data_IF_851341362036
#
_entry.id   IF_851341362036
#
_cell.length_a   1.000
_cell.length_b   1.000
_cell.length_c   1.000
_cell.angle_alpha   90.00
_cell.angle_beta   90.00
_cell.angle_gamma   90.00
#
_symmetry.space_group_name_H-M   'P 1'
#
loop_
_entity.id
_entity.type
_entity.pdbx_description
1 polymer ?
#
# COMPACT_ATOMS: atom_id res chain seq x y z
N UNK A 1 10.49 3.09 16.37
CA UNK A 1 11.10 3.26 15.03
C UNK A 1 9.51 3.01 14.42
N UNK A 2 9.26 4.05 13.39
CA UNK A 2 8.03 4.07 12.10
C UNK A 2 8.68 2.52 10.82
N UNK A 3 7.29 1.85 11.09
CA UNK A 3 6.93 0.72 9.91
C UNK A 3 7.33 1.49 8.43
N UNK A 4 8.21 1.21 7.88
CA UNK A 4 8.80 1.59 6.26
C UNK A 4 8.21 1.09 4.76
N UNK A 5 8.20 -0.19 5.43
CA UNK A 5 7.74 -1.20 4.01
C UNK A 5 6.57 -1.87 4.46
N UNK A 6 5.84 -1.83 3.84
CA UNK A 6 4.02 -2.12 3.76
C UNK A 6 3.66 -2.99 2.38
N UNK A 7 3.66 -4.37 2.72
CA UNK A 7 2.71 -5.32 1.54
C UNK A 7 1.95 -4.99 0.89
N UNK A 8 1.01 -5.02 0.26
CA UNK A 8 -0.04 -4.68 -0.67
C UNK A 8 -1.26 -4.92 0.28
N UNK A 9 -1.12 -6.15 0.88
CA UNK A 9 -2.25 -6.38 1.69
C UNK A 9 -2.69 -5.50 3.03
N UNK A 10 -1.39 -5.11 3.35
CA UNK A 10 -1.22 -4.29 4.64
C UNK A 10 -1.59 -2.66 5.02
N UNK A 11 -2.40 -2.17 3.59
CA UNK A 11 -2.42 -1.06 3.46
C UNK A 11 -4.10 -0.58 2.71
N UNK A 12 -4.66 0.38 3.09
CA UNK A 12 -5.87 0.26 2.27
C UNK A 12 -5.79 1.69 1.31
N UNK A 13 -7.18 2.35 0.35
CA UNK A 13 -7.53 3.98 -0.40
C UNK A 13 -7.05 4.81 0.78
N UNK A 14 -7.09 4.60 2.09
CA UNK A 14 -7.09 5.59 2.80
C UNK A 14 -5.76 6.28 3.55
N UNK A 15 -4.68 5.47 2.98
CA UNK A 15 -2.98 5.57 3.30
C UNK A 15 -2.42 6.35 2.40
N UNK A 16 -3.41 6.88 1.70
CA UNK A 16 -2.32 7.92 0.55
C UNK A 16 -1.39 9.02 1.02
N UNK A 17 -1.90 9.36 2.05
CA UNK A 17 -0.33 10.41 2.48
C UNK A 17 0.69 9.23 2.94
N UNK A 18 0.55 8.05 3.58
CA UNK A 18 1.85 7.56 4.02
C UNK A 18 2.12 6.58 2.54
N UNK A 19 1.33 6.15 1.65
CA UNK A 19 1.38 5.06 0.84
C UNK A 19 1.63 5.41 -0.72
N UNK A 20 1.24 6.69 -0.71
CA UNK A 20 1.12 7.58 -1.83
C UNK A 20 -0.21 7.09 -3.15
N UNK A 21 -0.82 7.73 -3.84
CA UNK A 21 -2.14 7.75 -4.41
C UNK A 21 -1.77 6.42 -5.26
N UNK A 22 -0.93 6.12 -5.65
CA UNK A 22 -0.81 5.02 -6.44
C UNK A 22 -0.83 3.73 -5.03
N UNK A 23 0.11 3.55 -4.66
CA UNK A 23 0.63 2.17 -3.39
C UNK A 23 -0.79 2.07 -2.58
N UNK A 24 -1.25 3.13 -2.44
CA UNK A 24 -2.86 2.61 -1.58
C UNK A 24 -4.06 2.44 -2.99
N UNK A 25 -3.98 2.68 -4.09
CA UNK A 25 -4.61 2.18 -4.98
C UNK A 25 -4.34 0.69 -5.08
N UNK A 26 -2.92 0.25 -5.53
CA UNK A 26 -2.66 -1.08 -5.31
C UNK A 26 -3.41 -1.74 -4.07
N UNK A 27 -3.37 -1.12 -2.98
CA UNK A 27 -3.65 -2.06 -1.62
C UNK A 27 -5.10 -2.29 -2.08
N UNK A 28 -5.75 -1.24 -2.18
CA UNK A 28 -7.77 -1.33 -2.31
C UNK A 28 -7.77 -2.25 -3.40
N UNK A 29 -6.90 -2.47 -4.61
CA UNK A 29 -7.14 -3.64 -5.61
C UNK A 29 -6.63 -4.91 -5.37
N UNK A 30 -6.05 -5.20 -4.17
CA UNK A 30 -5.83 -6.67 -3.36
C UNK A 30 -6.62 -6.68 -2.87
N UNK A 31 -6.97 -5.48 -1.88
CA UNK A 31 -8.03 -6.11 -0.93
C UNK A 31 -9.34 -6.58 -1.73
N UNK A 32 -9.28 -6.37 -2.94
CA UNK A 32 -10.99 -6.27 -3.44
C UNK A 32 -10.84 -7.76 -4.20
N UNK A 33 -9.59 -8.56 -4.13
CA UNK A 33 -9.16 -9.85 -4.84
C UNK A 33 -8.74 -9.70 -6.45
N UNK A 34 -8.49 -8.68 -6.71
CA UNK A 34 -7.95 -8.36 -8.08
C UNK A 34 -6.95 -9.05 -8.41
N UNK A 35 -6.43 -9.79 -9.35
CA UNK A 35 -4.92 -10.38 -9.67
C UNK A 35 -4.11 -9.14 -10.10
N UNK A 36 -4.06 -9.08 -8.57
CA UNK A 36 -2.34 -8.08 -8.77
C UNK A 36 -1.25 -8.89 -7.98
N UNK A 37 0.05 -8.85 -9.01
CA UNK A 37 1.05 -8.98 -8.49
C UNK A 37 1.79 -9.27 -7.46
N UNK A 38 2.00 -10.22 -6.59
CA UNK A 38 2.67 -9.73 -5.06
C UNK A 38 3.95 -8.59 -5.02
N UNK A 39 3.51 -7.82 -4.07
CA UNK A 39 4.54 -6.52 -4.01
C UNK A 39 4.55 -5.82 -2.60
N UNK A 40 5.11 -5.12 -2.71
CA UNK A 40 5.34 -3.72 -1.22
C UNK A 40 5.68 -2.67 -1.85
N UNK A 41 5.28 -1.81 -0.56
CA UNK A 41 5.48 -0.09 -1.01
C UNK A 41 6.52 0.33 0.32
N UNK A 42 7.38 1.61 0.20
CA UNK A 42 7.83 2.04 0.21
C UNK A 42 7.51 3.22 0.82
N UNK A 43 6.83 3.30 2.29
CA UNK A 43 6.39 4.54 2.99
C UNK A 43 6.94 5.94 2.41
N UNK A 44 5.77 7.12 2.56
CA UNK A 44 6.44 8.73 2.23
C UNK A 44 7.39 9.15 3.55
N UNK A 45 7.32 8.30 4.84
CA UNK A 45 7.58 9.09 5.71
C UNK A 45 8.99 8.60 5.99
N UNK A 46 10.04 9.87 6.19
CA UNK A 46 11.68 10.03 6.32
C UNK A 46 11.89 8.93 8.03
#
# INVERSE_FOLDING_TARGET
MAKRVYLFNEGSKDDRELLGGKGANLCEMTSLGLPVPYGFIITTST
#
